data_IF_685818709361
#
_entry.id   IF_685818709361
#
_cell.length_a   1.000
_cell.length_b   1.000
_cell.length_c   1.000
_cell.angle_alpha   90.00
_cell.angle_beta   90.00
_cell.angle_gamma   90.00
#
_symmetry.space_group_name_H-M   'P 1'
#
loop_
_entity.id
_entity.type
_entity.pdbx_description
1 polymer ?
#
# COMPACT_ATOMS: atom_id res chain seq x y z
N UNK A 1 -6.30 31.22 -8.88
CA UNK A 1 -6.18 31.48 -8.01
C UNK A 1 -5.37 30.53 -6.91
N UNK A 2 -4.61 31.03 -6.26
CA UNK A 2 -3.75 30.09 -5.74
C UNK A 2 -4.34 29.21 -4.46
N UNK A 3 -3.92 27.63 -3.95
CA UNK A 3 -4.43 26.92 -2.85
C UNK A 3 -4.36 28.44 -1.76
N UNK A 4 -3.77 28.83 -1.11
CA UNK A 4 -3.86 29.77 -0.02
C UNK A 4 -4.45 31.22 -0.05
N UNK A 5 -4.43 31.56 -1.73
CA UNK A 5 -5.79 32.47 -1.99
C UNK A 5 -7.03 32.29 -1.62
N UNK A 6 -7.29 30.67 -2.07
CA UNK A 6 -8.40 30.01 -2.45
C UNK A 6 -8.81 29.89 -0.73
N UNK A 7 -8.26 29.45 0.39
CA UNK A 7 -8.21 29.18 1.51
C UNK A 7 -8.48 30.91 2.28
N UNK A 8 -7.80 31.88 1.90
CA UNK A 8 -8.04 33.42 2.69
C UNK A 8 -9.51 34.20 1.93
N UNK A 9 -9.61 33.10 0.78
CA UNK A 9 -11.38 33.99 0.64
C UNK A 9 -12.66 32.74 0.18
N UNK A 10 -12.55 31.56 0.98
CA UNK A 10 -12.99 30.56 1.15
C UNK A 10 -14.32 31.16 2.05
N UNK A 11 -15.56 31.26 1.25
CA UNK A 11 -16.89 31.64 1.73
C UNK A 11 -17.37 30.63 3.54
N UNK A 12 -18.26 30.99 4.17
CA UNK A 12 -18.58 30.36 5.08
C UNK A 12 -19.46 29.05 4.42
N UNK A 13 -20.25 29.46 3.40
CA UNK A 13 -21.02 28.30 2.74
C UNK A 13 -20.27 26.75 2.27
N UNK A 14 -18.87 27.51 1.99
CA UNK A 14 -17.81 26.31 1.25
C UNK A 14 -17.11 26.35 2.09
N UNK A 15 -16.87 26.65 3.33
CA UNK A 15 -16.27 25.78 4.92
C UNK A 15 -16.99 24.90 5.41
N UNK A 16 -18.01 25.42 5.62
CA UNK A 16 -19.37 24.18 5.79
C UNK A 16 -19.91 23.08 5.13
N UNK A 17 -19.38 23.42 3.85
CA UNK A 17 -19.52 22.38 3.10
C UNK A 17 -18.55 21.17 3.26
N UNK A 18 -17.35 21.81 3.04
CA UNK A 18 -16.12 21.41 3.81
C UNK A 18 -16.06 20.36 4.53
N UNK A 19 -16.73 20.82 5.70
CA UNK A 19 -17.16 20.36 7.18
C UNK A 19 -17.56 19.92 7.31
N UNK A 20 -19.12 19.73 6.68
CA UNK A 20 -19.95 18.40 6.36
C UNK A 20 -19.84 17.78 6.22
N UNK A 21 -19.09 17.42 4.39
CA UNK A 21 -18.98 16.69 3.54
C UNK A 21 -17.79 15.59 4.61
N UNK A 22 -16.96 16.12 5.44
CA UNK A 22 -15.58 15.45 5.57
C UNK A 22 -16.01 14.70 6.70
N UNK A 23 -16.84 15.03 7.76
CA UNK A 23 -18.02 14.79 8.81
C UNK A 23 -18.74 13.42 8.11
N UNK A 24 -19.71 13.37 7.49
CA UNK A 24 -20.37 13.01 6.84
C UNK A 24 -19.91 12.08 6.51
N UNK A 25 -18.75 11.38 5.50
CA UNK A 25 -18.22 10.50 4.85
C UNK A 25 -17.17 9.76 5.59
N UNK A 26 -16.35 10.38 6.73
CA UNK A 26 -16.13 9.65 7.91
C UNK A 26 -16.86 8.79 8.50
N UNK A 27 -17.96 9.75 9.01
CA UNK A 27 -19.21 8.91 9.94
C UNK A 27 -19.93 7.60 9.26
N UNK A 28 -19.76 7.70 7.86
CA UNK A 28 -20.79 6.90 7.13
C UNK A 28 -19.95 5.10 7.08
N UNK A 29 -18.69 6.07 6.76
CA UNK A 29 -17.47 5.15 5.93
C UNK A 29 -17.02 4.45 7.37
N UNK A 30 -17.00 4.79 8.48
CA UNK A 30 -16.19 4.27 9.72
C UNK A 30 -17.39 3.68 9.99
N UNK A 31 -18.63 3.83 10.58
CA UNK A 31 -19.53 3.29 10.46
C UNK A 31 -19.83 2.22 9.89
N UNK A 32 -19.78 1.93 8.58
CA UNK A 32 -19.68 0.73 7.86
C UNK A 32 -18.02 -0.45 7.91
N UNK A 33 -17.27 0.46 8.25
CA UNK A 33 -16.07 -0.44 8.38
C UNK A 33 -16.15 -1.20 9.90
N UNK A 34 -16.92 -0.59 10.73
CA UNK A 34 -17.03 -0.79 12.16
C UNK A 34 -18.18 -2.16 11.82
N UNK A 35 -19.35 -2.24 11.38
CA UNK A 35 -20.37 -3.05 10.99
C UNK A 35 -19.81 -4.46 10.40
N UNK A 36 -18.75 -3.90 9.66
CA UNK A 36 -18.47 -5.27 8.88
C UNK A 36 -17.05 -5.81 9.07
N UNK A 37 -16.40 -5.00 10.49
CA UNK A 37 -15.54 -5.55 11.44
C UNK A 37 -16.31 -6.38 12.61
N UNK A 38 -17.71 -6.10 13.21
CA UNK A 38 -18.25 -7.23 14.26
C UNK A 38 -19.19 -7.83 13.12
N UNK A 39 -19.09 -8.02 11.71
CA UNK A 39 -19.74 -9.28 11.30
C UNK A 39 -18.50 -10.26 11.02
N UNK A 40 -17.27 -9.76 11.04
CA UNK A 40 -15.94 -10.81 10.67
C UNK A 40 -15.78 -11.28 9.46
N UNK A 41 -16.33 -9.79 8.29
CA UNK A 41 -15.92 -9.80 7.62
C UNK A 41 -14.41 -9.27 7.23
N UNK A 42 -13.67 -8.87 8.06
CA UNK A 42 -12.29 -7.97 8.02
C UNK A 42 -11.35 -9.51 8.49
N UNK A 43 -12.00 -10.56 8.65
CA UNK A 43 -11.24 -12.09 9.50
C UNK A 43 -11.27 -13.14 8.05
N UNK A 44 -11.84 -12.48 6.86
CA UNK A 44 -11.97 -13.21 5.92
C UNK A 44 -10.50 -12.96 4.90
N UNK A 45 -9.73 -13.58 4.36
CA UNK A 45 -8.83 -13.27 3.33
C UNK A 45 -9.78 -13.24 1.39
N UNK A 46 -9.19 -12.65 0.91
CA UNK A 46 -9.82 -12.25 -0.15
C UNK A 46 -11.11 -11.81 -0.06
N UNK A 47 -11.87 -11.03 0.41
CA UNK A 47 -12.81 -10.54 0.85
C UNK A 47 -13.57 -9.57 -0.60
N UNK A 48 -13.11 -8.97 -0.80
CA UNK A 48 -13.04 -8.31 -2.32
C UNK A 48 -11.56 -7.75 -3.05
N UNK A 49 -11.80 -8.01 -4.54
CA UNK A 49 -10.02 -8.04 -5.11
C UNK A 49 -9.07 -8.18 -4.22
N UNK A 50 -8.90 -9.32 -3.70
CA UNK A 50 -7.63 -9.53 -3.10
C UNK A 50 -6.93 -8.84 -2.08
N UNK A 51 -8.49 -8.06 -1.31
CA UNK A 51 -7.78 -7.37 -0.34
C UNK A 51 -7.23 -8.02 1.26
N UNK A 52 -6.14 -7.71 1.49
CA UNK A 52 -5.37 -8.73 2.48
C UNK A 52 -5.83 -7.72 3.91
N UNK A 53 -6.80 -8.11 4.13
CA UNK A 53 -7.52 -6.84 5.03
C UNK A 53 -6.74 -7.34 6.58
N UNK A 54 -6.87 -8.25 6.95
CA UNK A 54 -6.32 -8.95 8.40
C UNK A 54 -5.07 -8.80 8.72
N UNK A 55 -3.71 -8.75 7.18
CA UNK A 55 -2.94 -7.94 7.35
C UNK A 55 -2.28 -6.46 6.93
N UNK A 56 -3.07 -5.62 6.22
CA UNK A 56 -3.62 -4.28 6.72
C UNK A 56 -3.80 -3.65 8.44
N UNK A 57 -4.65 -4.26 8.38
CA UNK A 57 -5.23 -4.37 10.25
C UNK A 57 -4.15 -4.61 10.97
N UNK A 58 -3.39 -5.69 10.88
CA UNK A 58 -2.53 -6.26 11.64
C UNK A 58 -1.42 -5.07 11.73
N UNK A 59 -0.68 -4.41 10.58
CA UNK A 59 -0.01 -3.80 10.19
C UNK A 59 -0.25 -2.34 11.59
N UNK A 60 -1.41 -2.03 11.75
CA UNK A 60 -1.39 -1.16 12.72
C UNK A 60 -1.46 -1.18 14.17
N UNK A 61 -1.47 -2.46 14.45
CA UNK A 61 -2.44 -3.49 15.63
C UNK A 61 -0.88 -4.30 16.10
N UNK A 62 -0.62 -5.01 16.13
CA UNK A 62 0.55 -5.32 16.58
C UNK A 62 2.22 -4.18 16.89
N UNK A 63 2.50 -4.63 18.08
CA UNK A 63 3.38 -3.67 18.96
C UNK A 63 4.99 -4.20 18.01
N UNK A 64 4.77 -5.09 17.70
CA UNK A 64 6.12 -5.94 16.74
C UNK A 64 6.00 -5.93 15.48
N UNK A 65 7.00 -5.27 14.75
CA UNK A 65 6.78 -5.46 13.55
C UNK A 65 6.99 -6.85 13.01
N UNK A 66 5.65 -7.68 12.75
CA UNK A 66 5.39 -9.00 12.16
C UNK A 66 5.35 -9.23 10.73
N UNK A 67 6.49 -9.47 10.41
CA UNK A 67 6.62 -10.03 8.93
C UNK A 67 6.28 -9.30 7.74
N UNK A 68 5.69 -8.67 7.47
CA UNK A 68 5.07 -7.33 6.82
C UNK A 68 6.61 -6.66 6.16
N UNK A 69 7.35 -6.81 6.78
CA UNK A 69 8.98 -6.25 6.12
C UNK A 69 9.06 -6.90 5.31
N UNK A 70 9.03 -8.27 4.92
CA UNK A 70 9.30 -8.89 3.43
C UNK A 70 8.15 -9.08 2.61
N UNK A 71 7.56 -8.34 2.56
CA UNK A 71 6.29 -7.53 1.63
C UNK A 71 6.31 -6.12 1.63
N UNK A 72 7.28 -5.50 2.18
CA UNK A 72 7.83 -4.27 1.85
C UNK A 72 7.23 -3.52 0.56
N UNK A 73 7.59 -4.29 -0.34
CA UNK A 73 7.09 -3.17 -1.50
C UNK A 73 6.32 -2.91 -1.91
N UNK A 74 4.55 -3.70 -0.79
CA UNK A 74 3.18 -3.18 -2.04
C UNK A 74 3.25 -2.15 -1.12
N UNK A 75 3.17 -1.89 -0.18
CA UNK A 75 2.34 -0.04 0.26
C UNK A 75 3.08 0.79 0.79
N UNK A 76 4.09 1.39 0.49
CA UNK A 76 5.02 2.23 1.46
C UNK A 76 4.06 3.13 1.80
N UNK A 77 2.93 3.80 1.59
CA UNK A 77 2.36 4.74 2.19
C UNK A 77 1.72 3.99 3.37
N UNK A 78 1.35 2.94 3.73
CA UNK A 78 0.97 2.08 5.00
C UNK A 78 1.90 2.65 6.20
N UNK A 79 3.39 2.57 5.70
CA UNK A 79 4.31 3.55 6.98
C UNK A 79 4.27 4.79 7.05
N UNK A 80 3.88 5.43 6.51
CA UNK A 80 3.54 7.06 6.70
C UNK A 80 2.12 7.63 8.06
N UNK A 81 1.01 5.96 7.68
CA UNK A 81 0.05 6.49 8.18
C UNK A 81 0.03 6.24 9.74
N UNK A 82 1.12 4.66 9.53
CA UNK A 82 1.12 3.95 10.85
C UNK A 82 2.07 4.79 12.16
N UNK A 83 3.32 5.60 11.47
CA UNK A 83 3.83 6.54 12.09
C UNK A 83 2.54 7.57 12.75
N UNK A 84 1.80 8.19 12.11
CA UNK A 84 0.74 9.34 12.56
C UNK A 84 -0.14 8.25 13.76
N UNK A 85 -0.70 7.14 13.10
CA UNK A 85 -1.49 6.00 14.00
C UNK A 85 -0.74 6.19 15.34
N UNK A 86 0.47 5.74 15.61
CA UNK A 86 1.50 5.04 16.44
C UNK A 86 1.47 6.54 17.28
N UNK A 87 1.77 7.69 16.88
CA UNK A 87 2.03 8.96 17.49
C UNK A 87 0.74 9.21 18.08
N UNK A 88 -0.57 9.11 17.69
CA UNK A 88 -2.00 9.08 18.55
C UNK A 88 -2.06 8.24 19.25
N UNK A 89 -1.65 7.12 19.04
CA UNK A 89 -1.86 6.23 20.17
C UNK A 89 -1.00 6.66 21.25
N UNK A 90 0.49 6.96 21.00
CA UNK A 90 1.63 7.34 22.15
C UNK A 90 0.68 8.43 23.21
N UNK A 91 -0.19 9.71 21.87
CA UNK A 91 -0.41 10.72 23.10
C UNK A 91 -1.67 10.51 23.67
N UNK A 92 -2.27 9.45 23.22
CA UNK A 92 -4.03 8.69 23.59
C UNK A 92 -3.19 7.83 24.90
N UNK A 93 -2.62 7.55 24.80
CA UNK A 93 -1.85 6.33 26.16
C UNK A 93 -1.33 6.92 27.23
N UNK A 94 -0.72 8.61 26.35
CA UNK A 94 0.00 8.99 27.93
C UNK A 94 -1.19 9.88 28.96
N UNK A 95 -2.08 9.65 28.33
CA UNK A 95 -3.85 10.17 29.04
C UNK A 95 -4.21 9.21 29.99
N UNK A 96 -3.56 7.40 29.68
CA UNK A 96 -3.79 6.34 30.24
C UNK A 96 -5.18 6.34 30.63
N UNK A 97 -6.77 6.51 29.66
CA UNK A 97 -7.58 6.13 29.78
C UNK A 97 -8.19 5.26 29.25
N UNK A 98 -7.40 4.90 27.98
CA UNK A 98 -7.57 3.94 27.19
C UNK A 98 -6.71 2.75 26.76
N UNK A 99 -7.40 1.52 26.50
CA UNK A 99 -6.36 0.26 26.11
C UNK A 99 -5.81 0.44 24.68
N UNK A 100 -4.15 0.51 24.96
CA UNK A 100 -3.31 1.15 23.90
C UNK A 100 -3.89 -0.26 22.63
N UNK A 101 -3.87 -1.51 23.10
CA UNK A 101 -3.94 -2.21 21.79
C UNK A 101 -5.87 -2.40 21.29
N UNK A 102 -6.65 -1.81 21.91
CA UNK A 102 -8.07 -1.85 21.29
C UNK A 102 -7.82 -0.10 20.79
N UNK A 103 -7.01 0.77 20.81
CA UNK A 103 -6.89 2.48 20.53
C UNK A 103 -6.37 1.95 18.94
N UNK A 104 -5.13 1.63 18.75
CA UNK A 104 -4.58 1.28 17.89
C UNK A 104 -5.58 0.33 17.08
N UNK A 105 -6.42 -0.52 17.00
CA UNK A 105 -7.32 -0.98 16.58
C UNK A 105 -8.37 -0.32 15.71
N UNK A 106 -8.67 0.32 16.65
CA UNK A 106 -10.12 1.82 16.03
C UNK A 106 -9.31 2.71 15.41
N UNK A 107 -8.12 3.20 15.40
CA UNK A 107 -7.15 4.22 14.76
C UNK A 107 -6.94 3.60 13.25
N UNK A 108 -6.64 2.19 13.10
CA UNK A 108 -6.35 1.36 12.44
C UNK A 108 -7.57 1.23 11.61
N UNK A 109 -8.55 0.86 11.85
CA UNK A 109 -10.21 0.78 11.28
C UNK A 109 -10.64 2.50 10.69
N UNK A 110 -10.04 3.41 10.91
CA UNK A 110 -10.37 4.73 10.98
C UNK A 110 -9.78 5.45 9.76
N UNK A 111 -8.30 4.69 9.51
CA UNK A 111 -7.24 5.02 8.76
C UNK A 111 -7.62 5.70 7.28
N UNK A 112 -8.78 4.69 6.48
CA UNK A 112 -9.41 4.69 5.26
C UNK A 112 -10.44 5.66 5.38
N UNK A 113 -11.77 5.61 6.05
CA UNK A 113 -12.68 6.85 6.22
C UNK A 113 -12.01 7.60 6.37
N UNK A 114 -10.76 8.28 7.19
CA UNK A 114 -10.21 9.37 7.30
C UNK A 114 -9.49 10.01 5.57
N UNK A 115 -9.02 9.51 4.90
CA UNK A 115 -8.25 9.23 4.00
C UNK A 115 -9.50 9.60 3.01
N UNK A 116 -10.32 8.89 2.80
CA UNK A 116 -11.82 8.93 1.77
C UNK A 116 -12.77 10.39 2.38
N UNK A 117 -12.66 10.63 3.20
CA UNK A 117 -13.28 11.93 4.16
C UNK A 117 -12.36 13.58 3.47
N UNK A 118 -10.96 13.57 3.56
CA UNK A 118 -9.84 13.98 2.57
C UNK A 118 -10.30 14.22 1.36
N UNK A 119 -10.30 13.34 0.85
CA UNK A 119 -10.41 12.74 -0.65
C UNK A 119 -11.14 13.43 -1.06
N UNK A 120 -12.23 13.30 -0.87
CA UNK A 120 -14.14 14.65 -1.74
C UNK A 120 -13.62 15.67 -0.69
N UNK A 121 -13.26 16.50 0.65
CA UNK A 121 -13.19 17.61 0.91
C UNK A 121 -12.31 17.70 -0.24
N UNK A 122 -11.08 17.45 -0.66
CA UNK A 122 -10.01 18.06 -1.24
C UNK A 122 -10.56 18.23 -2.98
N UNK A 123 -11.39 17.07 -3.52
CA UNK A 123 -12.02 16.85 -4.46
C UNK A 123 -12.83 18.42 -4.66
N UNK A 124 -13.71 18.58 -3.96
CA UNK A 124 -14.58 19.81 -3.56
C UNK A 124 -13.43 21.23 -4.37
N UNK A 125 -12.28 20.93 -3.28
CA UNK A 125 -11.51 22.16 -3.56
C UNK A 125 -10.88 22.28 -5.15
N UNK A 126 -10.11 20.94 -5.50
CA UNK A 126 -10.07 20.93 -6.81
C UNK A 126 -10.75 21.56 -8.07
N UNK A 127 -12.26 21.00 -7.76
CA UNK A 127 -13.59 21.55 -8.47
C UNK A 127 -13.62 23.53 -8.39
N UNK A 128 -13.50 23.23 -6.93
CA UNK A 128 -13.62 25.16 -6.87
C UNK A 128 -12.17 26.32 -7.53
N UNK A 129 -10.98 25.43 -7.64
CA UNK A 129 -9.58 25.93 -8.16
C UNK A 129 -9.89 25.99 -9.96
N UNK A 130 -11.12 24.78 -10.13
CA UNK A 130 -10.77 24.76 -12.28
C UNK A 130 -12.00 25.65 -12.30
N UNK A 131 -12.79 26.57 -11.44
CA UNK A 131 -13.92 27.40 -11.68
C UNK A 131 -15.21 26.95 -11.42
N UNK A 132 -15.49 25.64 -11.06
CA UNK A 132 -16.77 25.27 -11.60
C UNK A 132 -17.89 26.01 -10.25
N UNK A 133 -18.95 26.61 -10.62
CA UNK A 133 -19.49 27.13 -9.48
C UNK A 133 -19.96 26.35 -8.15
N UNK A 134 -20.29 26.72 -7.20
CA UNK A 134 -20.48 26.24 -5.50
C UNK A 134 -21.41 24.96 -5.99
N UNK A 135 -22.57 25.26 -6.46
CA UNK A 135 -23.49 24.20 -6.99
C UNK A 135 -23.17 22.72 -8.03
N UNK A 136 -22.42 23.04 -8.72
CA UNK A 136 -21.76 22.18 -9.48
C UNK A 136 -20.45 21.68 -8.75
N UNK A 137 -19.64 22.03 -7.74
CA UNK A 137 -18.57 21.43 -7.31
C UNK A 137 -19.47 20.55 -6.35
N UNK A 138 -20.58 20.86 -5.83
CA UNK A 138 -21.13 20.24 -4.81
C UNK A 138 -21.69 18.87 -5.17
N UNK A 139 -22.56 18.89 -6.21
CA UNK A 139 -22.79 17.83 -7.48
C UNK A 139 -22.08 16.85 -7.72
N UNK A 140 -21.14 17.62 -8.10
CA UNK A 140 -20.03 16.15 -8.28
C UNK A 140 -19.10 15.56 -7.16
N UNK A 141 -19.02 16.34 -6.14
CA UNK A 141 -18.75 15.51 -4.82
C UNK A 141 -19.81 14.61 -4.46
N UNK A 142 -21.14 15.16 -4.20
CA UNK A 142 -21.93 13.95 -3.85
C UNK A 142 -22.14 13.07 -4.88
N UNK A 143 -22.12 13.44 -6.38
CA UNK A 143 -21.83 11.94 -7.47
C UNK A 143 -21.06 11.01 -7.01
N UNK A 144 -20.14 11.36 -6.57
CA UNK A 144 -18.85 10.91 -6.40
C UNK A 144 -18.98 10.10 -5.02
N UNK A 145 -19.25 10.82 -3.88
CA UNK A 145 -19.55 9.94 -2.58
C UNK A 145 -20.60 8.88 -2.79
N UNK A 146 -21.55 8.92 -3.17
CA UNK A 146 -22.81 8.40 -3.59
C UNK A 146 -22.09 7.40 -4.55
N UNK A 147 -21.32 6.94 -5.46
CA UNK A 147 -20.56 5.78 -6.18
C UNK A 147 -20.56 5.02 -4.95
N UNK A 148 -21.25 3.21 -5.56
CA UNK A 148 -21.23 2.30 -5.11
C UNK A 148 -19.60 1.85 -4.58
N UNK A 149 -18.62 2.02 -5.35
CA UNK A 149 -17.50 1.36 -5.07
C UNK A 149 -16.61 2.49 -4.22
N UNK A 150 -17.50 4.18 -4.09
CA UNK A 150 -16.36 4.76 -3.23
C UNK A 150 -16.99 4.22 -1.72
N UNK A 151 -18.11 4.08 -1.36
CA UNK A 151 -18.50 3.96 -0.25
C UNK A 151 -17.82 2.46 0.47
N UNK A 152 -18.15 1.29 -0.40
CA UNK A 152 -17.26 0.51 -0.40
C UNK A 152 -16.05 0.48 0.08
N UNK A 153 -14.58 1.00 -1.12
CA UNK A 153 -13.52 1.03 -0.64
C UNK A 153 -12.74 1.96 0.40
N UNK A 154 -13.88 3.18 0.44
CA UNK A 154 -13.68 3.58 1.82
C UNK A 154 -13.90 3.05 3.12
N UNK A 155 -14.55 2.09 3.31
CA UNK A 155 -14.88 1.78 4.34
C UNK A 155 -14.00 0.00 4.53
N UNK A 156 -13.45 -0.34 3.22
CA UNK A 156 -12.39 -1.41 3.81
C UNK A 156 -10.88 -0.98 3.93
N UNK A 157 -10.29 -1.49 5.13
CA UNK A 157 -8.88 -0.75 5.63
C UNK A 157 -7.71 -1.51 4.81
N UNK A 158 -7.90 -0.56 3.90
CA UNK A 158 -6.66 -1.34 2.45
C UNK A 158 -6.01 0.02 1.69
N UNK A 159 -5.53 -0.35 1.11
CA UNK A 159 -4.34 0.57 0.15
C UNK A 159 -5.02 1.26 -0.69
N UNK A 160 -6.08 1.14 -1.36
CA UNK A 160 -6.72 1.59 -2.75
C UNK A 160 -7.44 3.21 -2.45
N UNK A 161 -8.12 2.95 -1.07
CA UNK A 161 -8.09 4.05 -0.12
C UNK A 161 -7.22 5.96 -0.19
N UNK A 162 -6.11 4.73 0.43
CA UNK A 162 -4.70 5.68 0.42
C UNK A 162 -4.45 6.80 -1.02
N UNK A 163 -4.32 5.25 -1.57
CA UNK A 163 -4.38 5.84 -3.56
C UNK A 163 -5.17 6.44 -4.05
N UNK A 164 -6.44 6.66 -4.09
CA UNK A 164 -7.28 7.86 -4.38
C UNK A 164 -7.54 8.99 -4.30
N UNK A 165 -6.90 8.77 -2.79
CA UNK A 165 -6.70 10.01 -1.95
C UNK A 165 -4.82 10.68 -2.27
N UNK A 166 -4.37 9.82 -2.59
CA UNK A 166 -2.95 10.36 -3.34
C UNK A 166 -3.38 11.09 -4.77
N UNK A 167 -4.26 10.15 -5.50
CA UNK A 167 -4.56 10.79 -6.95
C UNK A 167 -4.89 12.19 -6.82
N UNK A 168 -5.98 12.67 -5.63
CA UNK A 168 -6.86 13.69 -5.45
C UNK A 168 -5.24 14.81 -5.25
N UNK A 169 -4.56 14.44 -4.46
CA UNK A 169 -3.61 15.38 -4.04
C UNK A 169 -2.56 15.56 -5.07
N UNK A 170 -2.40 14.65 -5.91
CA UNK A 170 -1.42 15.15 -7.45
C UNK A 170 -2.50 16.07 -8.05
N UNK A 171 -3.82 16.10 -8.13
CA UNK A 171 -4.43 16.65 -8.99
C UNK A 171 -4.77 18.35 -8.44
N UNK A 172 -4.79 18.10 -7.24
CA UNK A 172 -4.96 19.74 -6.17
C UNK A 172 -3.57 20.11 -6.78
N UNK A 173 -2.34 19.60 -6.30
CA UNK A 173 -1.01 20.11 -6.90
C UNK A 173 -0.94 20.58 -8.36
N UNK A 174 -1.00 19.78 -9.06
CA UNK A 174 -1.12 19.92 -10.43
C UNK A 174 -2.26 21.27 -11.05
N UNK A 175 -3.44 21.36 -10.45
CA UNK A 175 -4.04 22.56 -10.45
C UNK A 175 -3.67 24.12 -9.84
N UNK A 176 -3.25 23.62 -8.49
CA UNK A 176 -2.16 25.21 -8.17
C UNK A 176 -1.30 24.97 -8.55
N UNK A 177 -0.39 23.92 -9.19
CA UNK A 177 0.72 24.81 -9.98
C UNK A 177 1.01 25.56 -10.97
N UNK A 178 -0.12 25.89 -11.59
CA UNK A 178 -1.02 26.73 -12.53
C UNK A 178 -0.58 27.96 -11.99
N UNK A 179 -0.48 28.56 -10.89
CA UNK A 179 -1.14 29.39 -10.26
C UNK A 179 -0.46 30.25 -8.90
N UNK A 180 0.74 28.91 -8.45
CA UNK A 180 1.12 29.26 -6.75
C UNK A 180 2.84 29.51 -7.29
N UNK A 181 3.59 28.59 -5.81
CA UNK A 181 4.84 28.95 -6.05
C UNK A 181 5.65 27.49 -6.66
N UNK A 182 6.13 27.56 -8.02
CA UNK A 182 6.32 26.15 -8.84
C UNK A 182 6.96 25.57 -7.71
N UNK A 183 8.27 25.63 -6.84
CA UNK A 183 9.07 24.66 -6.56
C UNK A 183 7.92 24.19 -5.51
N UNK A 184 7.60 24.62 -4.39
CA UNK A 184 6.41 23.61 -3.38
C UNK A 184 5.62 22.70 -4.29
N UNK A 185 4.86 23.27 -5.23
CA UNK A 185 3.87 22.30 -5.62
C UNK A 185 4.83 21.56 -6.50
N UNK A 186 5.92 21.27 -7.26
CA UNK A 186 6.51 20.43 -7.81
C UNK A 186 6.79 19.03 -6.33
N UNK A 187 7.58 19.76 -5.21
CA UNK A 187 7.69 18.91 -3.58
C UNK A 187 6.43 17.96 -3.79
N UNK A 188 5.15 18.84 -3.78
CA UNK A 188 3.83 17.90 -3.43
C UNK A 188 4.08 17.09 -4.55
N UNK A 189 4.07 17.73 -6.06
CA UNK A 189 3.87 16.51 -6.82
C UNK A 189 4.96 14.84 -6.53
N UNK A 190 5.95 15.31 -6.35
CA UNK A 190 6.94 14.40 -6.57
C UNK A 190 6.67 13.22 -4.90
N UNK A 191 5.98 13.85 -3.66
CA UNK A 191 5.56 13.55 -2.71
C UNK A 191 4.82 12.18 -2.86
N UNK A 192 3.25 13.13 -3.61
CA UNK A 192 2.24 12.51 -3.87
C UNK A 192 2.16 11.41 -5.24
N UNK A 193 2.84 12.08 -6.29
CA UNK A 193 3.60 11.18 -7.16
C UNK A 193 4.44 9.78 -6.24
N UNK A 194 5.63 9.82 -5.91
CA UNK A 194 5.96 8.77 -5.20
C UNK A 194 4.76 7.55 -4.30
N UNK A 195 4.00 8.25 -3.58
CA UNK A 195 2.45 7.61 -3.11
C UNK A 195 2.06 6.96 -4.39
N UNK A 196 1.62 7.62 -5.58
CA UNK A 196 0.81 6.62 -6.30
C UNK A 196 2.04 5.63 -7.12
N UNK A 197 3.27 5.72 -7.37
CA UNK A 197 4.15 4.89 -7.98
C UNK A 197 3.91 3.78 -7.00
N UNK A 198 4.04 3.78 -5.95
CA UNK A 198 3.70 2.91 -4.47
C UNK A 198 2.65 1.76 -5.05
N UNK A 199 1.47 2.60 -5.41
CA UNK A 199 0.37 1.81 -5.17
C UNK A 199 0.39 1.15 -6.77
N UNK A 200 1.19 1.50 -7.56
CA UNK A 200 1.23 0.84 -9.10
C UNK A 200 2.49 1.42 -9.88
N UNK A 201 3.32 1.01 -10.00
CA UNK A 201 4.58 1.73 -11.62
C UNK A 201 3.79 2.34 -12.77
N UNK A 202 2.34 1.39 -13.01
CA UNK A 202 1.54 2.31 -14.32
C UNK A 202 1.20 3.71 -14.09
N UNK A 203 1.06 4.03 -12.61
CA UNK A 203 0.57 5.37 -12.17
C UNK A 203 1.68 6.54 -12.44
N UNK A 204 2.94 6.24 -12.85
CA UNK A 204 3.61 7.29 -13.13
C UNK A 204 4.02 7.81 -14.47
N UNK A 205 3.64 6.56 -15.12
CA UNK A 205 2.79 6.82 -16.49
C UNK A 205 1.90 7.87 -16.78
N UNK A 206 0.58 7.63 -16.47
CA UNK A 206 -0.39 8.77 -16.26
C UNK A 206 0.01 9.75 -15.69
N UNK A 207 0.53 9.88 -14.75
CA UNK A 207 1.32 11.31 -14.19
C UNK A 207 2.35 11.83 -15.16
N UNK A 208 3.18 11.19 -15.90
CA UNK A 208 4.02 11.74 -16.90
C UNK A 208 3.46 12.26 -17.84
N UNK A 209 2.29 11.70 -18.65
CA UNK A 209 1.53 11.90 -19.28
C UNK A 209 0.52 13.47 -18.94
N UNK A 210 0.28 13.32 -17.97
CA UNK A 210 -0.81 14.57 -17.05
C UNK A 210 0.23 15.70 -17.23
N UNK A 211 1.23 15.48 -16.65
CA UNK A 211 2.24 16.84 -16.53
C UNK A 211 3.14 17.31 -18.12
N UNK A 212 2.98 15.84 -19.13
CA UNK A 212 3.19 16.72 -20.42
C UNK A 212 2.33 17.60 -20.86
N UNK A 213 0.92 17.12 -21.20
CA UNK A 213 -0.08 17.76 -21.46
C UNK A 213 -0.65 19.23 -20.66
N UNK A 214 -0.34 19.20 -19.55
CA UNK A 214 -0.24 20.54 -18.49
C UNK A 214 1.12 21.62 -19.19
N UNK A 215 1.97 21.14 -19.48
CA UNK A 215 3.40 21.54 -19.87
C UNK A 215 3.07 22.23 -21.74
N UNK A 216 2.51 21.13 -21.86
CA UNK A 216 1.77 20.94 -23.75
C UNK A 216 1.46 22.31 -24.02
N UNK A 217 -0.07 22.14 -23.34
CA UNK A 217 -1.40 22.60 -23.56
C UNK A 217 -1.67 24.02 -22.78
N UNK A 218 -1.25 23.78 -21.61
CA UNK A 218 -1.95 25.09 -20.72
C UNK A 218 -0.91 26.31 -20.42
N UNK A 219 0.72 25.40 -20.28
CA UNK A 219 1.94 27.06 -20.28
C UNK A 219 2.92 26.45 -22.02
N UNK A 220 2.36 26.58 -22.62
CA UNK A 220 1.99 26.47 -24.34
C UNK A 220 4.28 25.92 -24.83
N UNK A 221 4.68 25.26 -24.13
CA UNK A 221 5.87 24.83 -24.06
C UNK A 221 5.84 24.01 -25.23
N UNK A 222 6.83 23.74 -26.25
CA UNK A 222 6.76 22.55 -27.20
C UNK A 222 7.15 21.61 -26.52
N UNK A 223 6.92 20.60 -27.90
CA UNK A 223 6.53 19.15 -27.45
C UNK A 223 7.55 18.45 -27.03
N UNK A 224 9.21 18.82 -27.40
CA UNK A 224 9.95 18.37 -26.70
C UNK A 224 10.85 18.96 -24.93
N UNK A 225 10.50 20.05 -24.97
CA UNK A 225 10.64 20.48 -23.51
C UNK A 225 9.63 20.45 -22.96
N UNK A 226 8.48 20.13 -23.41
CA UNK A 226 7.04 19.68 -22.46
C UNK A 226 7.65 17.44 -22.02
N UNK A 227 8.08 17.14 -23.06
CA UNK A 227 8.42 15.77 -22.77
C UNK A 227 9.70 15.67 -21.68
N UNK A 228 10.56 16.68 -22.09
CA UNK A 228 11.88 16.27 -21.38
C UNK A 228 11.14 16.91 -19.74
N UNK A 229 10.37 16.98 -19.84
CA UNK A 229 9.77 17.96 -17.37
C UNK A 229 9.17 16.92 -17.36
N UNK A 230 8.40 15.92 -18.64
CA UNK A 230 7.64 14.86 -17.71
C UNK A 230 8.47 13.89 -17.43
N UNK A 231 9.10 13.62 -18.36
CA UNK A 231 10.89 12.89 -17.68
C UNK A 231 11.26 13.28 -16.66
N UNK A 232 11.43 14.40 -16.52
CA UNK A 232 12.72 14.78 -15.47
C UNK A 232 11.32 14.49 -13.86
N UNK A 233 10.38 14.70 -13.97
CA UNK A 233 9.28 15.00 -13.07
C UNK A 233 9.23 13.03 -13.05
N UNK A 234 9.22 12.27 -13.57
CA UNK A 234 8.79 11.06 -13.17
C UNK A 234 10.53 10.28 -12.48
N UNK A 235 11.40 10.52 -13.24
CA UNK A 235 13.02 10.40 -12.72
C UNK A 235 12.94 11.12 -11.20
N UNK A 236 12.73 12.15 -10.78
CA UNK A 236 12.14 12.81 -9.75
C UNK A 236 11.46 11.82 -8.77
N UNK A 237 10.30 11.40 -9.57
CA UNK A 237 9.56 10.61 -8.81
C UNK A 237 10.49 9.16 -8.32
N UNK A 238 10.83 8.17 -9.30
CA UNK A 238 11.55 7.05 -9.06
C UNK A 238 12.81 7.57 -8.39
N UNK A 239 13.49 8.59 -7.81
CA UNK A 239 14.76 8.61 -7.26
C UNK A 239 14.07 9.18 -6.02
N UNK A 240 13.03 9.98 -5.59
CA UNK A 240 12.34 10.17 -4.34
C UNK A 240 11.72 8.56 -3.42
N UNK A 241 11.24 7.90 -4.17
CA UNK A 241 10.88 6.70 -3.97
C UNK A 241 11.87 5.88 -3.93
N UNK A 242 13.04 5.40 -4.42
CA UNK A 242 14.31 4.80 -4.12
C UNK A 242 14.51 5.24 -2.95
N UNK A 243 15.36 6.45 -2.53
CA UNK A 243 15.80 6.77 -1.40
C UNK A 243 14.57 6.52 -0.26
N UNK A 244 13.63 6.60 -0.79
CA UNK A 244 12.72 5.86 0.46
C UNK A 244 12.26 4.97 0.37
N UNK A 245 12.43 3.78 -0.10
CA UNK A 245 12.35 2.90 0.23
C UNK A 245 14.79 2.28 0.69
N UNK A 246 15.41 2.51 -0.18
CA UNK A 246 16.71 2.22 0.86
C UNK A 246 16.72 2.74 1.97
N UNK A 247 16.13 3.90 2.59
CA UNK A 247 16.11 4.31 3.89
C UNK A 247 15.29 3.51 4.71
N UNK A 248 14.59 2.37 4.05
CA UNK A 248 13.68 1.83 5.05
C UNK A 248 14.31 0.48 4.73
N UNK A 249 14.67 -0.07 3.88
CA UNK A 249 15.33 -1.27 3.93
C UNK A 249 16.58 -1.92 4.59
N UNK A 250 17.19 -0.55 5.74
CA UNK A 250 18.86 -1.02 6.25
C UNK A 250 18.39 -2.12 7.31
N UNK A 251 17.26 -3.04 7.55
CA UNK A 251 16.61 -3.60 8.55
C UNK A 251 15.69 -4.66 8.68
N UNK A 252 16.30 -5.74 8.13
CA UNK A 252 16.36 -7.03 8.83
C UNK A 252 16.07 -8.61 7.80
N UNK A 253 17.07 -9.22 7.60
CA UNK A 253 17.23 -10.46 7.57
C UNK A 253 17.40 -11.04 9.39
N UNK A 254 15.69 -11.50 9.43
CA UNK A 254 15.84 -12.36 10.50
C UNK A 254 16.22 -13.59 10.41
N UNK A 255 17.49 -13.89 10.62
CA UNK A 255 17.45 -15.90 10.74
C UNK A 255 16.41 -16.14 12.10
N UNK A 256 15.23 -16.35 11.55
CA UNK A 256 14.74 -17.31 12.51
C UNK A 256 15.44 -18.35 13.29
N UNK A 257 16.17 -18.18 13.91
CA UNK A 257 16.87 -19.27 15.25
C UNK A 257 15.57 -19.41 15.72
N UNK A 258 15.18 -20.83 15.58
CA UNK A 258 14.30 -21.44 16.20
C UNK A 258 14.47 -21.59 18.28
N UNK A 259 13.73 -20.43 18.75
CA UNK A 259 13.40 -20.62 20.03
C UNK A 259 13.88 -21.43 21.11
N UNK A 260 13.79 -22.90 20.41
CA UNK A 260 13.69 -23.77 21.18
C UNK A 260 15.20 -24.76 20.24
N UNK A 261 15.78 -24.58 20.23
CA UNK A 261 17.33 -24.50 19.87
C UNK A 261 18.12 -23.85 21.42
N UNK A 262 18.23 -24.40 22.19
CA UNK A 262 19.21 -24.58 23.38
C UNK A 262 20.32 -23.90 22.41
N UNK A 263 20.90 -22.47 23.26
CA UNK A 263 21.86 -21.44 22.89
C UNK A 263 23.65 -22.66 22.38
N UNK A 264 23.38 -22.84 21.46
CA UNK A 264 24.62 -23.50 21.12
C UNK A 264 25.30 -22.60 19.48
N UNK A 265 26.41 -22.04 19.78
CA UNK A 265 27.30 -21.39 18.88
C UNK A 265 27.25 -21.78 17.85
N UNK A 266 25.61 -21.77 16.94
CA UNK A 266 26.12 -22.20 15.08
C UNK A 266 26.65 -21.24 14.65
N UNK A 267 27.78 -21.40 14.33
CA UNK A 267 28.13 -20.34 12.90
C UNK A 267 27.66 -20.64 11.83
N UNK A 268 27.34 -19.29 10.65
CA UNK A 268 26.52 -19.20 9.75
C UNK A 268 27.06 -20.26 9.00
N UNK A 269 28.87 -20.65 9.16
CA UNK A 269 28.96 -21.66 7.92
C UNK A 269 28.60 -23.06 7.76
N UNK A 270 28.10 -23.87 9.39
CA UNK A 270 27.65 -24.56 9.45
C UNK A 270 26.29 -25.13 9.35
N UNK A 271 25.37 -23.80 9.58
CA UNK A 271 24.20 -24.17 8.86
C UNK A 271 23.97 -23.86 6.92
N UNK A 272 24.98 -23.48 6.42
CA UNK A 272 25.51 -24.03 4.86
C UNK A 272 25.47 -25.35 4.67
N UNK A 273 26.25 -25.77 5.76
CA UNK A 273 26.68 -27.43 5.54
C UNK A 273 25.64 -28.54 6.09
N UNK A 274 24.48 -28.09 6.69
CA UNK A 274 23.68 -28.73 7.24
C UNK A 274 22.55 -28.83 6.42
N UNK A 275 22.65 -28.78 5.49
CA UNK A 275 21.70 -28.96 4.23
C UNK A 275 20.61 -30.20 3.85
N UNK A 276 21.15 -31.08 5.26
CA UNK A 276 20.39 -32.27 5.16
C UNK A 276 19.69 -32.51 6.97
N UNK A 277 18.89 -32.08 7.35
CA UNK A 277 17.80 -32.18 8.21
C UNK A 277 17.44 -31.40 8.69
N UNK A 278 15.74 -31.49 8.76
CA UNK A 278 14.79 -30.77 9.72
C UNK A 278 13.77 -31.77 8.92
N UNK A 279 12.93 -32.82 9.34
CA UNK A 279 11.64 -32.91 9.70
C UNK A 279 11.26 -33.14 10.89
N UNK A 280 10.26 -31.51 10.61
CA UNK A 280 9.17 -31.53 11.46
C UNK A 280 7.64 -31.24 11.43
N UNK A 281 6.75 -32.29 11.78
CA UNK A 281 5.28 -31.89 12.80
C UNK A 281 4.26 -31.79 11.60
N UNK A 282 2.71 -31.54 11.47
CA UNK A 282 2.10 -31.94 10.02
C UNK A 282 1.56 -30.64 10.10
N UNK A 283 1.43 -29.37 11.05
CA UNK A 283 1.08 -27.91 10.97
C UNK A 283 2.01 -27.17 9.99
N UNK A 284 3.33 -27.85 10.56
CA UNK A 284 4.32 -27.04 9.28
C UNK A 284 4.16 -27.68 7.85
N UNK A 285 4.11 -28.49 7.87
CA UNK A 285 3.42 -29.24 6.49
C UNK A 285 2.59 -28.40 5.77
N UNK A 286 1.77 -28.07 6.18
CA UNK A 286 0.61 -27.48 5.64
C UNK A 286 1.71 -25.56 5.05
N UNK A 287 2.41 -25.20 6.46
CA UNK A 287 2.87 -23.87 5.86
C UNK A 287 3.82 -24.48 4.53
N UNK A 288 5.26 -25.25 4.94
CA UNK A 288 6.12 -25.42 4.11
C UNK A 288 5.11 -26.00 2.48
N UNK A 289 4.65 -26.64 2.37
CA UNK A 289 3.61 -27.16 1.02
C UNK A 289 3.21 -25.63 0.54
N UNK A 290 2.27 -24.86 1.15
CA UNK A 290 1.80 -23.78 0.74
C UNK A 290 2.79 -22.75 0.03
N UNK A 291 4.16 -23.04 1.11
CA UNK A 291 5.51 -22.63 0.65
C UNK A 291 5.87 -22.47 -0.81
N UNK A 292 5.87 -23.83 -1.27
CA UNK A 292 7.04 -24.34 -1.96
C UNK A 292 5.61 -24.70 -3.02
N UNK A 293 4.49 -24.62 -2.69
CA UNK A 293 4.05 -24.00 -4.48
C UNK A 293 3.53 -22.79 -5.12
N UNK A 294 4.07 -21.86 -4.02
CA UNK A 294 4.59 -20.60 -4.68
C UNK A 294 5.95 -20.81 -5.53
N UNK A 295 6.88 -20.95 -4.65
CA UNK A 295 8.39 -21.53 -5.27
C UNK A 295 8.04 -22.60 -6.57
N UNK A 296 7.65 -23.37 -6.54
CA UNK A 296 7.94 -24.18 -7.97
C UNK A 296 6.92 -23.86 -8.94
N UNK A 297 5.87 -22.40 -8.64
CA UNK A 297 5.59 -21.98 -9.69
C UNK A 297 6.65 -20.90 -11.19
N UNK A 298 8.05 -21.03 -10.56
CA UNK A 298 8.67 -20.21 -11.11
C UNK A 298 9.22 -20.50 -12.13
N UNK A 299 9.00 -21.66 -12.81
CA UNK A 299 9.14 -22.21 -14.14
C UNK A 299 7.93 -22.76 -15.17
N UNK A 300 8.09 -21.70 -16.27
CA UNK A 300 7.30 -21.48 -17.29
C UNK A 300 7.63 -23.11 -18.51
N UNK A 301 6.59 -24.10 -18.08
CA UNK A 301 5.90 -24.99 -19.39
C UNK A 301 6.12 -26.48 -18.73
N UNK A 302 4.63 -26.44 -18.09
CA UNK A 302 4.11 -27.61 -18.27
C UNK A 302 2.54 -28.01 -18.38
N UNK A 303 2.03 -28.81 -18.98
CA UNK A 303 0.91 -28.69 -19.82
C UNK A 303 -0.33 -29.01 -17.97
N UNK A 304 -1.59 -28.20 -18.24
CA UNK A 304 -2.64 -28.45 -17.31
C UNK A 304 -3.10 -30.18 -16.90
N UNK A 305 -3.08 -30.87 -15.53
CA UNK A 305 -3.60 -32.10 -15.55
C UNK A 305 -4.93 -31.63 -14.20
N UNK A 306 -5.70 -31.70 -14.71
CA UNK A 306 -7.21 -31.59 -13.76
C UNK A 306 -7.26 -33.25 -13.41
N UNK A 307 -6.87 -33.00 -12.06
CA UNK A 307 -7.15 -34.48 -11.30
C UNK A 307 -8.15 -34.18 -10.39
N UNK A 308 -9.03 -34.91 -9.83
CA UNK A 308 -10.03 -34.46 -8.27
C UNK A 308 -8.81 -35.43 -7.12
N UNK A 309 -9.18 -34.69 -6.33
CA UNK A 309 -8.21 -34.95 -5.11
C UNK A 309 -7.83 -36.08 -4.40
N UNK A 310 -7.13 -37.02 -5.04
CA UNK A 310 -6.49 -37.88 -4.52
C UNK A 310 -5.64 -38.04 -3.12
N UNK A 311 -5.79 -38.23 -2.20
CA UNK A 311 -4.40 -38.32 -0.91
C UNK A 311 -3.15 -38.94 -1.35
N UNK A 312 -2.65 -37.24 -1.40
CA UNK A 312 -1.25 -37.84 -1.79
C UNK A 312 -0.41 -38.55 -1.01
N UNK A 313 -0.21 -39.48 -1.20
CA UNK A 313 1.08 -39.94 -0.07
C UNK A 313 2.35 -39.14 0.23
N UNK A 314 2.20 -39.14 0.68
CA UNK A 314 3.61 -38.02 1.62
C UNK A 314 5.07 -38.88 0.98
N UNK A 315 5.34 -40.23 0.76
CA UNK A 315 6.26 -41.24 0.65
C UNK A 315 6.28 -40.75 -1.27
N UNK A 316 5.56 -40.68 -1.49
CA UNK A 316 5.65 -40.14 -3.30
C UNK A 316 6.10 -39.08 -3.60
N UNK A 317 5.61 -38.25 -2.89
CA UNK A 317 6.21 -36.72 -2.77
C UNK A 317 7.83 -36.69 -2.82
N UNK A 318 8.37 -37.44 -1.49
CA UNK A 318 9.51 -37.50 -1.69
C UNK A 318 10.23 -38.41 -2.44
N UNK A 319 9.83 -39.36 -2.64
CA UNK A 319 10.80 -40.16 -3.66
C UNK A 319 10.75 -39.02 -4.95
N UNK A 320 9.73 -38.52 -5.09
CA UNK A 320 9.68 -37.76 -6.50
C UNK A 320 10.70 -36.51 -6.16
N UNK A 321 10.88 -35.43 -5.17
CA UNK A 321 11.88 -34.68 -5.17
C UNK A 321 13.48 -35.29 -4.60
N UNK A 322 13.67 -36.70 -4.31
CA UNK A 322 14.51 -37.04 -4.26
C UNK A 322 15.00 -37.51 -5.77
N UNK A 323 14.24 -38.01 -7.01
CA UNK A 323 15.08 -38.43 -8.01
C UNK A 323 15.23 -36.80 -9.22
N UNK A 324 14.55 -35.70 -8.23
CA UNK A 324 15.08 -34.07 -9.11
C UNK A 324 16.13 -33.54 -8.89
N UNK A 325 16.71 -33.95 -7.33
CA UNK A 325 18.10 -33.84 -6.87
C UNK A 325 18.93 -34.60 -7.37
N UNK A 326 18.82 -35.66 -7.68
CA UNK A 326 19.54 -36.75 -8.18
C UNK A 326 19.52 -36.84 -9.86
N UNK A 327 19.15 -35.54 -10.59
CA UNK A 327 19.42 -35.27 -11.93
C UNK A 327 20.68 -34.50 -12.13
N UNK A 328 21.36 -34.64 -13.28
CA UNK A 328 22.30 -34.38 -13.31
C UNK A 328 22.59 -32.85 -13.50
N UNK A 329 21.15 -32.40 -14.13
CA UNK A 329 21.00 -31.04 -14.61
C UNK A 329 21.45 -30.05 -12.96
N UNK A 330 21.22 -30.44 -11.69
CA UNK A 330 21.37 -29.70 -10.83
C UNK A 330 22.59 -29.71 -9.95
N UNK A 331 23.45 -31.38 -10.07
CA UNK A 331 25.01 -31.15 -10.12
C UNK A 331 26.20 -30.53 -10.73
N UNK A 332 25.28 -29.89 -11.91
CA UNK A 332 26.43 -28.98 -12.46
C UNK A 332 26.45 -27.76 -12.66
N UNK A 333 25.90 -27.06 -11.47
CA UNK A 333 25.14 -25.85 -10.81
C UNK A 333 26.69 -25.45 -9.64
N UNK A 334 26.54 -26.45 -9.22
CA UNK A 334 27.90 -26.06 -7.80
C UNK A 334 29.04 -26.36 -7.64
N UNK A 335 29.64 -26.04 -8.58
CA UNK A 335 31.21 -25.72 -8.88
C UNK A 335 31.86 -24.37 -9.28
N UNK A 336 31.58 -24.46 -7.98
CA UNK A 336 32.32 -22.94 -8.00
C UNK A 336 33.96 -23.33 -7.97
N UNK A 337 35.23 -22.56 -8.99
CA UNK A 337 36.32 -22.78 -9.11
C UNK A 337 37.27 -22.07 -7.98
N UNK A 338 37.77 -21.78 -7.20
CA UNK A 338 38.81 -21.72 -6.21
C UNK A 338 39.35 -20.77 -6.62
#
# INVERSE_FOLDING_TARGET
MSLVEYFKKISKGEFLFLAFIFLSVFMVEGWLAYIWNEKGVFSQYDVLFSADIPAYIGSFTVKEYPHWVNSFPNHPIVFFVLLIVRFTNMIVGFFNVFDSQKTLFVLGLSVIPFASALKFSLLFVVFRLLKFSFFHAVFLVLLSVFSFSALIFGSIPESYGLTAFSCVLVLLFFVSYSFSNKYYDFIGLCFSGSVLLMAAPTNLFYLGLLYFFFNYFQQKKGVFISGMKASILCLSILFFTSIFLFSFNEYQIYVVTNPNLDRQNIRVEDLIRHEKAYYYTNESQNYAQRFFQYVVRGDSKSNHIYGPPEEIDSRSVAQKMQSILDSPQYLARTIIPT
#
